data_IF_974563787626
#
_entry.id   IF_974563787626
#
_cell.length_a   1.000
_cell.length_b   1.000
_cell.length_c   1.000
_cell.angle_alpha   90.00
_cell.angle_beta   90.00
_cell.angle_gamma   90.00
#
_symmetry.space_group_name_H-M   'P 1'
#
loop_
_entity.id
_entity.type
_entity.pdbx_description
1 polymer ?
#
# COMPACT_ATOMS: atom_id res chain seq x y z
N UNK A 1 5.36 4.61 25.26
CA UNK A 1 4.98 4.33 23.76
C UNK A 1 4.43 2.98 23.86
N UNK A 2 3.54 3.23 22.77
CA UNK A 2 2.48 2.11 22.83
C UNK A 2 3.05 1.36 21.26
N UNK A 3 3.30 0.01 21.99
CA UNK A 3 3.90 -1.19 21.32
C UNK A 3 2.88 -1.80 20.35
N UNK A 4 2.76 -2.04 19.30
CA UNK A 4 1.49 -2.93 18.18
C UNK A 4 2.36 -3.87 17.60
N UNK A 5 2.06 -5.53 18.14
CA UNK A 5 2.51 -6.39 17.18
C UNK A 5 1.59 -7.27 16.41
N UNK A 6 2.39 -7.70 15.21
CA UNK A 6 1.65 -8.22 14.23
C UNK A 6 2.01 -9.45 14.13
N UNK A 7 1.71 -10.47 14.14
CA UNK A 7 2.37 -12.00 13.69
C UNK A 7 1.07 -12.62 13.09
N UNK A 8 1.54 -13.53 11.43
CA UNK A 8 0.78 -14.25 10.70
C UNK A 8 1.34 -15.42 11.22
N UNK A 9 0.61 -16.18 11.22
CA UNK A 9 0.86 -17.92 10.87
C UNK A 9 -0.36 -18.81 9.96
N UNK A 10 0.26 -19.83 9.41
CA UNK A 10 0.21 -20.53 8.62
C UNK A 10 -0.52 -21.92 9.76
N UNK A 11 -1.78 -22.36 9.82
CA UNK A 11 -2.66 -23.25 10.07
C UNK A 11 -2.50 -24.51 9.85
N UNK A 12 -2.74 -26.03 10.36
CA UNK A 12 -2.87 -26.94 10.03
C UNK A 12 -3.86 -27.10 8.93
N UNK A 13 -4.21 -26.80 7.50
CA UNK A 13 -5.24 -27.63 6.93
C UNK A 13 -5.25 -28.54 6.03
N UNK A 14 -6.49 -29.07 6.14
CA UNK A 14 -7.27 -30.23 5.99
C UNK A 14 -7.30 -30.47 4.22
N UNK A 15 -7.10 -29.30 3.49
CA UNK A 15 -7.54 -28.76 2.43
C UNK A 15 -6.20 -28.03 1.56
N UNK A 16 -5.65 -28.83 0.00
CA UNK A 16 -4.87 -29.01 -0.80
C UNK A 16 -5.40 -27.58 -1.36
N UNK A 17 -6.60 -26.77 -1.40
CA UNK A 17 -7.03 -25.56 -2.12
C UNK A 17 -7.24 -24.31 -1.20
N UNK A 18 -7.46 -24.57 -0.06
CA UNK A 18 -7.36 -23.24 1.19
C UNK A 18 -6.18 -23.29 2.24
N UNK A 19 -5.59 -22.58 2.72
CA UNK A 19 -4.86 -22.50 3.77
C UNK A 19 -5.00 -21.80 4.85
N UNK A 20 -5.45 -22.30 5.74
CA UNK A 20 -5.78 -21.60 6.74
C UNK A 20 -4.77 -20.69 7.67
N UNK A 21 -5.32 -19.50 8.07
CA UNK A 21 -4.07 -18.38 8.58
C UNK A 21 -4.80 -17.91 9.76
N UNK A 22 -4.13 -17.87 10.56
CA UNK A 22 -4.10 -16.90 12.22
C UNK A 22 -3.60 -15.69 12.58
N UNK A 23 -3.65 -14.71 12.10
CA UNK A 23 -3.61 -13.46 12.43
C UNK A 23 -3.71 -12.82 13.76
N UNK A 24 -2.84 -12.17 14.35
CA UNK A 24 -2.15 -12.06 15.54
C UNK A 24 -2.03 -10.24 15.89
N UNK A 25 -3.46 -9.21 16.48
CA UNK A 25 -2.71 -7.75 16.42
C UNK A 25 -3.01 -7.69 17.73
N UNK A 26 -1.88 -7.62 18.36
CA UNK A 26 -1.58 -6.98 19.98
C UNK A 26 -1.14 -5.52 20.34
N UNK A 27 -2.08 -5.26 21.57
CA UNK A 27 -1.16 -3.94 21.60
C UNK A 27 -0.91 -3.72 23.13
N UNK A 28 -0.38 -2.92 23.91
CA UNK A 28 -0.31 -2.55 24.91
C UNK A 28 -0.60 -1.09 25.64
N UNK A 29 -2.01 -0.90 24.83
CA UNK A 29 -2.23 0.07 25.37
C UNK A 29 -3.87 -0.09 26.72
N UNK A 30 -4.23 0.81 26.59
CA UNK A 30 -4.84 0.81 28.23
C UNK A 30 -6.07 -0.42 28.56
N UNK A 31 -6.38 -1.20 27.08
CA UNK A 31 -7.06 -2.53 27.26
C UNK A 31 -8.26 -1.91 27.58
N UNK A 32 -9.35 -2.80 27.55
CA UNK A 32 -11.11 -2.92 27.62
C UNK A 32 -11.46 -3.57 28.90
N UNK A 33 -12.59 -3.26 29.96
CA UNK A 33 -13.08 -4.03 30.70
C UNK A 33 -14.15 -5.13 29.70
N UNK A 34 -14.55 -6.09 30.71
CA UNK A 34 -15.40 -7.33 30.25
C UNK A 34 -16.28 -6.66 29.03
N UNK A 35 -17.52 -5.88 30.09
CA UNK A 35 -18.79 -5.27 29.39
C UNK A 35 -18.25 -4.68 27.81
N UNK A 36 -17.36 -4.19 27.58
CA UNK A 36 -16.73 -3.49 26.77
C UNK A 36 -16.55 -4.56 25.82
N UNK A 37 -15.71 -5.38 26.33
CA UNK A 37 -15.08 -6.16 25.44
C UNK A 37 -16.35 -6.92 24.58
N UNK A 38 -17.24 -7.39 25.21
CA UNK A 38 -18.37 -7.94 25.13
C UNK A 38 -19.71 -7.68 23.86
N UNK A 39 -19.15 -6.19 23.62
CA UNK A 39 -19.65 -5.60 22.77
C UNK A 39 -19.15 -4.36 21.44
N UNK A 40 -17.48 -4.82 21.59
CA UNK A 40 -16.90 -4.20 20.59
C UNK A 40 -16.91 -4.30 19.14
N UNK A 41 -18.18 -5.04 19.25
CA UNK A 41 -17.97 -5.39 17.45
C UNK A 41 -19.63 -5.19 17.33
N UNK A 42 -20.33 -4.58 18.23
CA UNK A 42 -21.67 -3.61 17.92
C UNK A 42 -21.37 -2.36 17.58
N UNK A 43 -22.07 -2.22 16.55
CA UNK A 43 -22.03 -0.51 15.60
C UNK A 43 -22.69 0.72 16.58
N UNK A 44 -21.39 1.66 16.90
CA UNK A 44 -21.85 2.83 17.38
C UNK A 44 -20.88 2.55 19.08
N UNK A 45 -20.86 1.21 19.17
CA UNK A 45 -19.99 1.22 20.42
C UNK A 45 -18.72 2.03 20.58
N UNK A 46 -18.68 2.58 21.89
CA UNK A 46 -17.97 3.50 22.14
C UNK A 46 -17.12 3.13 24.18
N UNK A 47 -16.20 3.28 24.07
CA UNK A 47 -15.39 3.09 25.63
C UNK A 47 -15.92 4.55 26.36
N UNK A 48 -16.67 4.58 27.37
CA UNK A 48 -17.04 6.12 27.90
C UNK A 48 -15.81 6.30 29.37
N UNK A 49 -14.97 6.73 28.88
CA UNK A 49 -13.92 7.49 29.55
C UNK A 49 -13.31 8.15 29.23
N UNK A 50 -13.83 9.52 30.67
CA UNK A 50 -12.94 10.88 30.13
C UNK A 50 -12.04 11.21 29.00
N UNK A 51 -10.84 10.26 29.62
CA UNK A 51 -9.44 10.29 28.97
C UNK A 51 -10.34 9.98 26.96
N UNK A 52 -11.30 9.27 26.58
CA UNK A 52 -11.03 8.99 24.97
C UNK A 52 -12.64 10.00 24.71
N UNK A 53 -13.17 11.05 24.98
CA UNK A 53 -13.98 11.90 24.86
C UNK A 53 -12.76 13.02 23.96
N UNK A 54 -12.16 12.88 24.11
CA UNK A 54 -10.64 13.90 22.64
C UNK A 54 -10.73 12.71 21.90
N UNK A 55 -10.91 11.57 22.03
CA UNK A 55 -10.13 10.80 20.41
C UNK A 55 -11.81 10.84 19.57
N UNK A 56 -11.59 11.58 18.31
CA UNK A 56 -12.88 11.59 17.45
C UNK A 56 -12.88 10.23 16.86
N UNK A 57 -14.23 9.64 16.72
CA UNK A 57 -14.59 8.23 16.27
C UNK A 57 -15.86 7.56 15.91
N UNK A 58 -16.20 6.99 14.98
CA UNK A 58 -17.68 6.96 15.38
C UNK A 58 -18.28 5.55 15.53
N UNK A 59 -17.11 4.78 16.14
CA UNK A 59 -17.82 3.40 16.85
C UNK A 59 -18.18 2.39 15.63
N UNK A 60 -17.23 2.69 14.56
CA UNK A 60 -17.91 1.69 13.26
C UNK A 60 -16.76 0.69 13.05
N UNK A 61 -15.79 0.94 13.42
CA UNK A 61 -14.60 0.45 12.37
C UNK A 61 -14.81 -1.46 13.39
N UNK A 62 -15.07 -1.13 14.03
CA UNK A 62 -14.38 -3.15 14.85
C UNK A 62 -16.49 -3.85 14.23
N UNK A 63 -17.05 -3.27 13.83
CA UNK A 63 -18.15 -3.93 13.38
C UNK A 63 -17.93 -3.93 11.91
N UNK A 64 -17.46 -3.05 11.17
CA UNK A 64 -17.35 -3.00 9.77
C UNK A 64 -16.02 -4.26 9.77
N UNK A 65 -14.99 -4.14 10.58
CA UNK A 65 -14.25 -5.79 10.34
C UNK A 65 -14.50 -7.12 11.41
N UNK A 66 -15.75 -6.87 11.75
CA UNK A 66 -16.40 -8.16 12.35
C UNK A 66 -17.13 -8.76 10.84
N UNK A 67 -18.11 -7.44 10.51
CA UNK A 67 -19.00 -8.15 9.02
C UNK A 67 -18.02 -8.48 7.88
N UNK A 68 -16.75 -7.47 8.03
CA UNK A 68 -15.80 -8.23 6.64
C UNK A 68 -14.84 -9.80 6.90
N UNK A 69 -14.69 -9.63 8.05
CA UNK A 69 -14.03 -11.26 8.47
C UNK A 69 -15.17 -12.17 7.90
N UNK A 70 -16.35 -11.64 8.53
CA UNK A 70 -17.80 -12.80 8.79
C UNK A 70 -17.69 -13.41 6.93
N UNK A 71 -17.69 -12.07 6.58
CA UNK A 71 -17.86 -11.99 4.72
C UNK A 71 -17.18 -13.20 4.40
N UNK A 72 -16.04 -13.28 4.78
CA UNK A 72 -14.53 -13.78 3.94
C UNK A 72 -14.54 -15.13 4.69
N UNK A 73 -15.80 -15.69 5.85
CA UNK A 73 -16.15 -16.84 6.24
C UNK A 73 -15.03 -17.11 7.91
N UNK A 74 -14.40 -16.29 7.75
CA UNK A 74 -13.29 -16.24 8.89
C UNK A 74 -14.21 -15.70 10.31
N UNK A 75 -13.31 -15.42 11.41
CA UNK A 75 -13.52 -15.79 12.85
C UNK A 75 -12.39 -14.71 13.67
N UNK A 76 -13.20 -13.79 14.35
CA UNK A 76 -12.34 -12.82 14.79
C UNK A 76 -13.12 -12.55 16.64
N UNK A 77 -12.02 -12.83 17.29
CA UNK A 77 -11.67 -13.01 19.03
C UNK A 77 -10.93 -11.74 19.32
N UNK A 78 -11.28 -11.62 20.67
CA UNK A 78 -10.38 -10.62 21.41
C UNK A 78 -10.65 -10.92 22.74
N UNK A 79 -9.20 -10.93 23.34
CA UNK A 79 -8.77 -10.74 24.67
C UNK A 79 -8.13 -9.86 25.48
N UNK A 80 -8.81 -9.24 26.18
CA UNK A 80 -8.02 -7.80 26.74
C UNK A 80 -8.27 -7.44 28.14
N UNK A 81 -8.01 -7.16 28.99
CA UNK A 81 -7.87 -6.62 30.03
C UNK A 81 -7.54 -4.92 30.39
N UNK A 82 -8.35 -4.45 31.02
CA UNK A 82 -7.94 -3.12 32.02
C UNK A 82 -6.32 -2.81 32.10
N UNK A 83 -5.12 -1.94 31.48
CA UNK A 83 -4.52 -1.65 31.77
C UNK A 83 -2.65 -2.62 30.95
N UNK A 84 -4.12 -3.54 30.52
CA UNK A 84 -2.28 -4.59 29.68
C UNK A 84 -2.84 -4.78 28.27
N UNK A 85 -3.55 -3.91 27.36
CA UNK A 85 -3.60 -3.61 26.22
C UNK A 85 -4.71 -4.75 25.62
N UNK A 86 -5.03 -4.88 24.23
CA UNK A 86 -5.94 -5.72 23.80
C UNK A 86 -5.43 -6.56 22.73
N UNK A 87 -5.38 -7.72 22.69
CA UNK A 87 -4.81 -8.81 21.01
C UNK A 87 -6.21 -9.25 20.27
N UNK A 88 -6.31 -9.07 19.15
CA UNK A 88 -7.14 -9.45 18.58
C UNK A 88 -6.77 -10.54 17.80
N UNK A 89 -7.40 -11.93 17.93
CA UNK A 89 -7.43 -13.26 16.68
C UNK A 89 -8.49 -13.09 15.76
N UNK A 90 -8.01 -13.30 14.35
CA UNK A 90 -8.59 -13.64 13.28
C UNK A 90 -8.53 -14.57 12.38
N UNK A 91 -9.30 -15.52 12.51
CA UNK A 91 -8.63 -16.67 11.74
C UNK A 91 -9.79 -16.56 9.81
N UNK A 92 -8.91 -16.94 8.82
CA UNK A 92 -9.51 -17.09 7.88
C UNK A 92 -9.13 -18.23 6.86
N UNK A 93 -9.79 -18.65 6.18
CA UNK A 93 -9.19 -19.52 5.17
C UNK A 93 -9.35 -18.75 3.76
N UNK A 94 -7.94 -19.32 3.53
CA UNK A 94 -7.49 -18.15 1.94
C UNK A 94 -7.27 -19.26 0.68
N UNK A 95 -7.70 -19.16 -0.25
CA UNK A 95 -7.65 -19.79 -1.36
C UNK A 95 -6.03 -20.08 -1.92
N UNK A 96 -5.50 -21.05 -1.77
CA UNK A 96 -4.14 -21.38 -2.25
C UNK A 96 -4.10 -21.01 -3.83
N UNK A 97 -2.98 -20.22 -4.35
CA UNK A 97 -2.87 -19.37 -5.55
C UNK A 97 -2.76 -20.95 -6.20
N UNK A 98 -3.72 -20.84 -7.25
CA UNK A 98 -2.52 -22.11 -8.06
C UNK A 98 -1.42 -21.72 -8.74
N UNK A 99 0.06 -22.20 -8.92
CA UNK A 99 0.81 -21.78 -9.39
C UNK A 99 2.03 -21.41 -8.75
N UNK A 100 1.88 -21.22 -7.53
CA UNK A 100 3.21 -21.13 -6.41
C UNK A 100 3.19 -22.42 -5.52
N UNK A 101 3.86 -23.52 -5.86
CA UNK A 101 4.39 -24.32 -4.80
C UNK A 101 4.54 -23.58 -3.62
N UNK A 102 4.14 -23.30 -2.94
CA UNK A 102 4.61 -23.04 -1.15
C UNK A 102 5.62 -24.40 -1.39
N UNK A 103 7.29 -23.76 -1.82
CA UNK A 103 8.46 -24.43 -1.34
C UNK A 103 8.95 -23.63 0.48
N UNK A 104 8.85 -25.12 1.69
CA UNK A 104 9.05 -24.30 2.69
C UNK A 104 9.82 -23.53 2.79
N UNK A 105 9.27 -22.34 3.57
CA UNK A 105 10.99 -21.42 4.00
C UNK A 105 12.08 -21.90 3.92
N UNK A 106 12.88 -22.38 2.74
CA UNK A 106 14.55 -22.36 3.18
C UNK A 106 14.56 -21.03 2.46
N UNK A 107 15.49 -20.65 3.62
CA UNK A 107 16.68 -19.62 3.30
C UNK A 107 17.24 -20.02 2.12
N UNK A 108 17.05 -18.82 1.04
CA UNK A 108 18.14 -18.91 0.11
C UNK A 108 17.76 -17.09 -0.09
N UNK A 109 18.17 -16.58 0.63
CA UNK A 109 18.02 -15.33 0.15
C UNK A 109 19.63 -15.47 -0.89
N UNK A 110 19.04 -15.73 -2.20
CA UNK A 110 20.10 -15.41 -3.19
C UNK A 110 19.97 -14.01 -3.00
N UNK A 111 20.50 -13.42 -2.50
CA UNK A 111 21.45 -12.15 -2.75
C UNK A 111 22.15 -11.98 -4.69
N UNK A 112 21.17 -12.48 -5.34
CA UNK A 112 21.59 -11.88 -6.28
C UNK A 112 21.74 -10.35 -5.94
N UNK A 113 23.34 -10.18 -6.15
CA UNK A 113 23.85 -8.63 -6.59
C UNK A 113 23.42 -8.33 -7.66
N UNK A 114 22.07 -7.97 -7.35
CA UNK A 114 21.59 -6.42 -8.61
C UNK A 114 21.46 -5.12 -7.53
N UNK A 115 22.33 -4.70 -7.62
CA UNK A 115 22.71 -3.28 -7.14
C UNK A 115 21.55 -2.44 -6.71
N UNK A 116 21.63 -1.80 -5.76
CA UNK A 116 20.36 -0.81 -5.50
C UNK A 116 19.61 -0.09 -6.91
N UNK A 117 18.37 -0.69 -7.25
CA UNK A 117 17.92 0.05 -8.42
C UNK A 117 17.23 1.17 -8.71
N UNK A 118 17.36 2.08 -7.46
CA UNK A 118 16.65 3.53 -7.51
C UNK A 118 17.99 4.47 -7.56
N UNK A 119 19.25 3.91 -7.31
CA UNK A 119 20.23 4.63 -7.66
C UNK A 119 20.25 5.28 -9.01
N UNK A 120 20.51 6.39 -8.99
CA UNK A 120 20.21 7.53 -10.23
C UNK A 120 19.14 7.61 -10.62
N UNK A 121 18.10 7.02 -10.12
CA UNK A 121 17.04 7.16 -10.86
C UNK A 121 16.38 8.75 -10.27
N UNK A 122 15.31 9.14 -11.26
CA UNK A 122 15.27 10.84 -11.32
C UNK A 122 13.46 10.70 -11.20
N UNK A 123 13.25 11.16 -9.82
CA UNK A 123 11.27 10.80 -9.68
C UNK A 123 10.82 12.27 -9.80
N UNK A 124 9.33 12.21 -10.36
CA UNK A 124 8.61 13.56 -10.43
C UNK A 124 7.61 12.98 -9.55
N UNK A 125 7.64 13.78 -8.17
CA UNK A 125 6.77 13.30 -7.10
C UNK A 125 5.52 14.34 -6.50
N UNK A 126 4.61 13.71 -6.07
CA UNK A 126 2.89 14.73 -6.17
C UNK A 126 2.70 14.19 -4.94
N UNK A 127 3.39 15.50 -3.92
CA UNK A 127 2.79 15.29 -2.37
C UNK A 127 1.97 16.36 -1.66
N UNK A 128 1.08 16.95 -1.55
CA UNK A 128 0.41 18.03 -0.76
C UNK A 128 0.96 18.07 0.42
N UNK A 129 1.29 17.23 1.45
CA UNK A 129 1.62 17.67 2.53
C UNK A 129 3.47 17.47 2.60
N UNK A 130 3.79 19.08 3.32
CA UNK A 130 4.73 18.98 3.50
C UNK A 130 6.08 18.42 4.22
N UNK A 131 5.65 17.56 4.97
CA UNK A 131 5.74 16.73 5.89
C UNK A 131 6.44 15.54 5.63
N UNK A 132 5.20 14.85 4.44
CA UNK A 132 5.40 13.38 3.98
C UNK A 132 6.29 13.68 2.32
N UNK A 133 6.46 14.70 2.25
CA UNK A 133 7.32 15.34 0.87
C UNK A 133 9.03 15.29 0.97
N UNK A 134 8.62 15.86 2.58
CA UNK A 134 10.24 15.74 3.40
C UNK A 134 10.90 14.38 3.48
N UNK A 135 10.17 13.52 4.10
CA UNK A 135 10.35 12.36 4.22
C UNK A 135 10.71 11.83 3.13
N UNK A 136 9.84 11.10 2.13
CA UNK A 136 10.11 10.73 0.75
C UNK A 136 11.12 11.31 -0.15
N UNK A 137 11.28 12.35 -0.18
CA UNK A 137 12.34 13.50 -0.56
C UNK A 137 14.00 12.60 0.33
N UNK A 138 13.99 12.15 1.57
CA UNK A 138 15.09 12.10 2.38
C UNK A 138 15.53 10.57 2.00
N UNK A 139 14.02 9.57 2.22
CA UNK A 139 14.14 8.28 2.03
C UNK A 139 14.71 7.96 0.36
N UNK A 140 14.38 8.46 -0.50
CA UNK A 140 14.81 8.18 -1.98
C UNK A 140 16.44 8.81 -2.13
N UNK A 141 16.91 9.79 -1.63
CA UNK A 141 18.04 10.09 -1.22
C UNK A 141 19.11 9.19 -0.72
N UNK A 142 18.40 8.30 0.75
CA UNK A 142 19.16 7.84 1.24
C UNK A 142 19.53 6.10 0.16
N UNK A 143 18.30 5.99 -0.74
CA UNK A 143 18.76 5.01 -1.81
C UNK A 143 19.56 5.57 -2.86
N UNK A 144 20.02 6.97 -2.97
CA UNK A 144 20.65 7.69 -4.00
C UNK A 144 20.03 7.88 -5.30
N UNK A 145 18.84 7.91 -5.23
CA UNK A 145 17.51 8.68 -6.04
C UNK A 145 17.96 10.23 -5.71
N UNK A 146 16.92 10.48 -7.33
CA UNK A 146 16.77 11.81 -6.83
C UNK A 146 15.49 12.16 -6.96
N UNK A 147 14.42 13.32 -7.01
CA UNK A 147 13.65 13.64 -6.46
C UNK A 147 12.94 14.89 -6.86
N UNK A 148 11.86 15.34 -7.80
CA UNK A 148 11.36 16.64 -7.55
C UNK A 148 10.30 16.59 -7.28
N UNK A 149 9.87 17.48 -5.92
CA UNK A 149 8.61 17.76 -5.39
C UNK A 149 7.73 18.45 -5.77
N UNK A 150 6.16 18.15 -5.81
CA UNK A 150 5.09 19.24 -6.62
C UNK A 150 4.19 18.74 -5.81
N UNK A 151 3.40 20.43 -5.52
CA UNK A 151 2.51 20.23 -3.88
C UNK A 151 1.06 19.62 -4.43
N UNK A 152 0.95 19.26 -6.02
CA UNK A 152 -0.22 18.72 -6.51
C UNK A 152 -0.32 18.65 -7.75
N UNK A 153 -1.48 17.60 -8.22
CA UNK A 153 -1.40 17.42 -9.73
C UNK A 153 -1.49 18.14 -10.75
N UNK A 154 -1.95 18.95 -10.95
CA UNK A 154 -1.38 20.38 -11.45
C UNK A 154 -0.08 20.80 -11.84
N UNK A 155 0.65 21.02 -10.76
CA UNK A 155 2.09 21.60 -10.63
C UNK A 155 3.00 19.85 -10.99
N UNK A 156 2.80 18.96 -10.93
CA UNK A 156 3.11 17.65 -11.69
C UNK A 156 2.48 17.81 -12.83
N UNK A 157 1.64 18.06 -13.83
CA UNK A 157 1.41 18.02 -15.11
C UNK A 157 2.03 18.92 -15.66
N UNK A 158 2.45 20.32 -15.37
CA UNK A 158 3.19 21.51 -15.52
C UNK A 158 4.57 21.23 -15.92
N UNK A 159 5.20 20.51 -14.69
CA UNK A 159 6.68 20.22 -14.75
C UNK A 159 6.97 19.53 -15.26
N UNK A 160 5.98 18.43 -15.95
CA UNK A 160 6.22 17.31 -16.88
C UNK A 160 6.17 17.30 -18.21
N UNK A 161 5.51 18.74 -18.63
CA UNK A 161 4.68 19.17 -19.62
C UNK A 161 6.43 19.82 -20.47
N UNK A 162 7.09 20.31 -19.57
CA UNK A 162 8.00 21.38 -19.45
C UNK A 162 9.61 20.36 -19.55
N UNK A 163 9.14 19.46 -19.45
CA UNK A 163 10.61 18.43 -19.18
C UNK A 163 11.05 17.69 -20.64
N UNK A 164 12.03 17.75 -20.95
CA UNK A 164 12.97 16.66 -22.10
C UNK A 164 12.64 15.89 -21.79
N UNK A 165 12.24 14.22 -22.56
CA UNK A 165 12.48 13.15 -22.26
C UNK A 165 13.53 12.06 -21.51
N UNK A 166 13.90 12.02 -20.58
CA UNK A 166 14.67 11.33 -19.69
C UNK A 166 14.76 12.73 -18.69
N UNK A 167 14.24 13.22 -18.22
CA UNK A 167 14.59 14.20 -17.18
C UNK A 167 14.15 13.42 -16.18
N UNK A 168 12.80 12.32 -15.75
CA UNK A 168 12.21 11.59 -15.12
C UNK A 168 12.12 10.26 -15.61
N UNK A 169 12.29 9.30 -14.25
CA UNK A 169 12.20 7.87 -15.01
C UNK A 169 10.71 7.51 -14.75
N UNK A 170 9.95 8.04 -13.69
CA UNK A 170 9.26 7.76 -12.84
C UNK A 170 7.98 8.52 -12.49
N UNK A 171 7.06 8.54 -12.26
CA UNK A 171 6.42 9.36 -11.30
C UNK A 171 5.76 8.55 -9.85
N UNK A 172 5.41 9.00 -9.28
CA UNK A 172 4.85 9.05 -7.89
C UNK A 172 4.11 9.86 -7.79
N UNK A 173 3.07 9.48 -7.30
CA UNK A 173 1.36 10.24 -7.93
C UNK A 173 0.43 9.88 -6.82
N UNK A 174 1.06 10.85 -5.60
CA UNK A 174 -0.42 11.05 -4.66
C UNK A 174 -1.88 11.06 -5.14
N UNK A 175 -2.49 10.22 -4.79
CA UNK A 175 -3.93 10.09 -5.40
C UNK A 175 -5.05 11.25 -4.62
N UNK A 176 -5.03 11.77 -3.29
CA UNK A 176 -5.84 12.36 -2.77
C UNK A 176 -5.12 13.75 -2.61
N UNK A 177 -4.87 14.90 -3.38
CA UNK A 177 -4.46 15.93 -3.56
C UNK A 177 -5.41 17.20 -3.82
N UNK A 178 -5.31 18.86 -3.34
CA UNK A 178 -5.88 19.86 -3.94
C UNK A 178 -5.92 20.21 -5.09
N UNK A 179 -6.41 21.50 -5.92
CA UNK A 179 -6.29 21.42 -6.99
C UNK A 179 -6.99 20.60 -7.98
N UNK A 180 -5.66 19.66 -8.52
CA UNK A 180 -5.86 18.15 -8.78
C UNK A 180 -5.77 17.04 -8.52
N UNK A 181 -6.20 15.97 -8.39
CA UNK A 181 -6.27 14.85 -7.75
C UNK A 181 -5.35 14.25 -8.34
N UNK A 182 -4.57 13.07 -8.14
CA UNK A 182 -4.12 11.79 -8.48
C UNK A 182 -4.32 11.69 -10.11
N UNK A 183 -5.45 11.22 -10.23
CA UNK A 183 -6.11 10.35 -11.32
C UNK A 183 -6.48 11.17 -11.87
N UNK A 184 -6.77 12.91 -12.02
CA UNK A 184 -7.24 13.62 -12.62
C UNK A 184 -5.88 14.10 -13.78
N UNK A 185 -4.97 14.12 -12.81
CA UNK A 185 -2.91 14.63 -13.19
C UNK A 185 -2.43 13.45 -14.19
N UNK A 186 -2.86 12.37 -13.69
CA UNK A 186 -2.85 10.90 -14.39
C UNK A 186 -2.84 10.61 -16.31
N UNK A 187 -5.03 10.81 -15.69
CA UNK A 187 -5.08 10.95 -17.03
C UNK A 187 -4.95 12.51 -18.12
N UNK A 188 -4.78 13.25 -17.67
CA UNK A 188 -3.94 14.45 -18.42
C UNK A 188 -2.54 14.58 -19.03
N UNK A 189 -1.41 14.02 -17.97
CA UNK A 189 -0.46 13.43 -18.37
C UNK A 189 -0.63 12.56 -19.39
N UNK A 190 -1.18 11.52 -19.39
CA UNK A 190 -1.51 10.44 -20.78
C UNK A 190 -2.47 10.81 -21.94
N UNK A 191 -2.72 12.14 -21.76
CA UNK A 191 -2.94 13.09 -23.19
C UNK A 191 -2.30 14.09 -23.58
N UNK A 192 -0.99 14.61 -22.92
CA UNK A 192 0.04 15.23 -23.15
C UNK A 192 0.02 15.10 -24.57
N UNK A 193 0.60 16.34 -25.02
CA UNK A 193 2.11 15.78 -26.03
C UNK A 193 3.16 15.89 -26.13
N UNK A 194 3.63 15.28 -24.53
CA UNK A 194 5.32 14.96 -24.29
C UNK A 194 5.49 13.62 -24.84
N UNK A 195 6.75 13.57 -25.51
CA UNK A 195 6.78 12.04 -25.81
C UNK A 195 7.01 10.86 -25.15
N UNK A 196 6.82 11.37 -23.77
CA UNK A 196 6.90 10.18 -22.65
C UNK A 196 5.30 10.07 -22.33
N UNK A 197 4.58 10.66 -22.57
CA UNK A 197 2.88 10.70 -21.35
C UNK A 197 2.20 9.31 -21.95
N UNK A 198 2.44 8.52 -23.00
CA UNK A 198 2.22 7.31 -22.82
C UNK A 198 2.95 6.07 -22.20
N UNK A 199 4.40 6.55 -22.27
CA UNK A 199 5.59 5.35 -21.41
C UNK A 199 5.95 5.72 -20.07
N UNK A 200 5.82 6.92 -19.52
CA UNK A 200 6.44 7.06 -18.22
C UNK A 200 6.00 5.97 -17.26
N UNK A 201 5.95 5.78 -16.47
CA UNK A 201 5.82 4.64 -15.00
C UNK A 201 5.23 5.74 -14.40
N UNK A 202 3.89 5.09 -13.72
CA UNK A 202 3.23 6.31 -12.55
C UNK A 202 2.56 5.54 -12.03
N UNK A 203 3.73 5.00 -10.64
CA UNK A 203 2.70 4.72 -9.34
C UNK A 203 2.15 5.65 -8.66
N UNK A 204 1.01 5.02 -8.27
CA UNK A 204 -0.16 5.62 -7.17
C UNK A 204 0.65 5.77 -5.73
N UNK A 205 0.65 6.71 -4.83
CA UNK A 205 0.72 6.54 -3.39
C UNK A 205 -0.96 6.92 -3.21
N UNK A 206 -1.07 5.61 -2.26
CA UNK A 206 -2.89 6.08 -1.76
C UNK A 206 -2.57 5.58 0.09
N UNK A 207 -3.51 6.39 0.85
CA UNK A 207 -3.70 6.15 1.84
C UNK A 207 -4.43 4.85 2.24
N UNK A 208 -5.13 4.07 1.50
CA UNK A 208 -5.65 2.65 1.52
C UNK A 208 -5.43 2.14 -0.17
N UNK A 209 -4.95 0.56 0.31
CA UNK A 209 -4.78 -0.31 -0.64
C UNK A 209 -5.88 -0.74 -1.02
N UNK A 210 -7.61 -0.54 -1.00
CA UNK A 210 -8.36 -1.15 -1.09
C UNK A 210 -8.88 -1.45 -2.65
N UNK A 211 -9.52 -2.30 -2.86
CA UNK A 211 -9.49 -2.93 -4.51
C UNK A 211 -9.88 -1.99 -5.57
N UNK A 212 -11.05 -1.19 -4.94
CA UNK A 212 -11.98 -0.10 -5.55
C UNK A 212 -10.36 1.21 -6.29
N UNK A 213 -10.02 1.10 -5.05
CA UNK A 213 -8.42 2.01 -5.51
C UNK A 213 -7.63 1.95 -6.54
N UNK A 214 -7.75 0.62 -6.35
CA UNK A 214 -6.22 0.37 -7.30
C UNK A 214 -6.87 -0.05 -8.55
N UNK A 215 -7.98 -0.21 -8.78
CA UNK A 215 -9.20 -0.03 -10.13
C UNK A 215 -9.00 1.06 -10.78
N UNK A 216 -9.73 1.91 -9.47
CA UNK A 216 -9.67 3.44 -10.48
C UNK A 216 -8.46 3.75 -10.61
N UNK A 217 -7.08 3.33 -10.15
CA UNK A 217 -5.65 3.97 -10.57
C UNK A 217 -5.34 3.14 -12.07
N UNK A 218 -5.47 2.19 -12.24
CA UNK A 218 -5.04 1.45 -13.23
C UNK A 218 -6.53 1.98 -14.31
N UNK A 219 -7.60 2.36 -14.40
CA UNK A 219 -8.32 3.00 -15.15
C UNK A 219 -7.79 4.86 -15.76
N UNK A 220 -7.17 5.23 -14.64
CA UNK A 220 -6.79 6.53 -14.92
C UNK A 220 -5.39 6.27 -15.59
N UNK A 221 -4.67 5.41 -16.00
CA UNK A 221 -3.38 4.80 -16.73
C UNK A 221 -2.19 4.99 -15.78
N UNK A 222 -2.55 4.59 -14.68
CA UNK A 222 -1.54 4.85 -13.37
C UNK A 222 -1.27 3.10 -13.83
N UNK A 223 0.29 2.81 -13.61
CA UNK A 223 0.94 1.28 -14.09
C UNK A 223 0.95 0.78 -12.49
N UNK A 224 1.14 1.04 -11.13
CA UNK A 224 0.99 0.42 -10.18
C UNK A 224 0.62 1.36 -8.98
N UNK A 225 0.53 0.64 -7.87
CA UNK A 225 0.22 1.68 -6.16
C UNK A 225 1.01 1.07 -5.66
N UNK A 226 0.97 1.88 -4.56
CA UNK A 226 1.67 1.48 -3.14
C UNK A 226 1.11 2.41 -1.89
N UNK A 227 1.04 1.58 -1.24
CA UNK A 227 0.52 2.20 0.37
C UNK A 227 0.60 3.33 1.16
N UNK A 228 0.52 4.22 1.44
CA UNK A 228 1.37 5.03 2.56
C UNK A 228 1.04 4.88 3.96
N UNK A 229 2.52 4.90 4.98
CA UNK A 229 3.77 5.65 4.35
C UNK A 229 4.41 4.98 3.27
N UNK A 230 5.32 5.28 2.87
CA UNK A 230 5.73 4.77 1.64
C UNK A 230 7.06 3.61 2.20
N UNK A 231 7.31 2.62 1.88
CA UNK A 231 8.20 1.71 2.16
C UNK A 231 8.95 1.41 1.12
N UNK A 232 10.62 1.50 1.18
CA UNK A 232 11.43 1.25 0.39
C UNK A 232 11.97 0.08 -0.21
N UNK A 233 11.42 -1.03 0.21
CA UNK A 233 11.55 -2.16 -0.39
C UNK A 233 10.44 -2.77 -0.86
N UNK A 234 9.32 -2.16 -0.63
CA UNK A 234 7.73 -2.24 -1.40
C UNK A 234 8.20 -1.08 -2.60
N UNK A 235 8.58 -0.03 -2.44
CA UNK A 235 8.50 0.53 -3.68
C UNK A 235 9.53 -0.09 -4.60
N UNK A 236 10.75 -0.37 -4.60
CA UNK A 236 11.81 -1.45 -5.23
C UNK A 236 11.29 -2.48 -5.88
N UNK A 237 10.71 -3.31 -5.07
CA UNK A 237 9.78 -4.68 -5.62
C UNK A 237 9.09 -4.32 -6.86
N UNK A 238 8.33 -3.33 -6.35
CA UNK A 238 7.24 -2.52 -7.48
C UNK A 238 7.79 -1.61 -8.95
N UNK A 239 9.04 -1.41 -8.71
CA UNK A 239 9.77 -0.49 -9.53
C UNK A 239 10.54 -1.69 -10.20
N UNK A 240 11.00 -2.87 -9.58
CA UNK A 240 11.64 -4.36 -10.60
C UNK A 240 10.26 -4.78 -11.46
N UNK A 241 8.98 -4.88 -11.01
CA UNK A 241 7.79 -5.40 -11.55
C UNK A 241 7.37 -5.19 -12.61
N UNK A 242 7.43 -3.68 -13.08
CA UNK A 242 7.40 -2.79 -14.09
C UNK A 242 8.68 -2.86 -15.24
N UNK A 243 9.66 -2.54 -14.49
CA UNK A 243 10.90 -2.80 -15.30
C UNK A 243 10.84 -4.06 -16.24
N UNK A 244 10.01 -4.93 -15.22
CA UNK A 244 9.87 -6.42 -16.22
C UNK A 244 9.08 -6.34 -17.41
N UNK A 245 7.81 -5.83 -16.88
CA UNK A 245 6.75 -6.14 -17.71
C UNK A 245 7.13 -4.82 -19.26
N UNK A 246 7.47 -4.22 -19.31
CA UNK A 246 8.33 -2.56 -20.42
C UNK A 246 9.29 -3.94 -20.98
N UNK A 247 10.49 -4.50 -20.26
CA UNK A 247 11.32 -5.51 -21.40
C UNK A 247 10.80 -6.37 -21.89
N UNK A 248 9.26 -7.29 -21.27
CA UNK A 248 9.06 -8.11 -21.66
C UNK A 248 8.14 -7.80 -23.21
N UNK A 249 7.26 -6.34 -23.26
CA UNK A 249 6.54 -6.11 -24.55
C UNK A 249 7.11 -5.43 -25.04
N UNK A 250 8.43 -4.97 -25.00
CA UNK A 250 9.22 -4.55 -26.28
C UNK A 250 9.82 -5.73 -26.91
N UNK A 251 9.85 -6.91 -26.35
CA UNK A 251 10.62 -7.82 -27.06
C UNK A 251 9.42 -8.75 -27.84
N UNK A 252 8.18 -8.73 -27.66
CA UNK A 252 6.72 -9.14 -28.36
C UNK A 252 6.52 -8.21 -29.64
N UNK A 253 6.95 -6.82 -29.51
CA UNK A 253 6.73 -6.31 -30.13
C UNK A 253 7.69 -6.71 -31.27
N UNK A 254 8.94 -6.99 -31.75
CA UNK A 254 9.87 -7.34 -32.10
C UNK A 254 9.84 -8.22 -32.97
N UNK A 255 9.12 -9.36 -32.40
CA UNK A 255 8.72 -10.55 -33.18
C UNK A 255 7.43 -10.62 -33.68
N UNK A 256 6.31 -9.56 -33.74
CA UNK A 256 5.43 -9.14 -34.39
C UNK A 256 6.00 -8.61 -35.62
N UNK A 257 6.50 -7.87 -35.72
CA UNK A 257 7.73 -7.21 -36.79
C UNK A 257 8.62 -7.37 -38.22
N UNK A 258 8.26 -9.01 -37.64
CA UNK A 258 8.87 -10.03 -38.57
C UNK A 258 8.19 -11.17 -39.45
#
# INVERSE_FOLDING_TARGET
>A
QRQMCIRDRECESNSSVYAKYRFLVCDNGMGMSADFKDRIFDAFTRAENSLTNKIQGTGLGMAITKNLVDLMGGTIDVESEPGQGSCFEVFMDLKIAEGRSASPASQAETEEQDGNILKGMRFLCAEDNELNAEILTELLKIEGAECTICENGKRVLETFEQSVPGDYDMILMDVQMPVMNGYEATKAIRRSTHKRAKTIPIIAMTANAFSEDIQHSLAAGMNAHISKPVDMKTLEKTIRNIKYIFSESIKVSKYQAK
#
